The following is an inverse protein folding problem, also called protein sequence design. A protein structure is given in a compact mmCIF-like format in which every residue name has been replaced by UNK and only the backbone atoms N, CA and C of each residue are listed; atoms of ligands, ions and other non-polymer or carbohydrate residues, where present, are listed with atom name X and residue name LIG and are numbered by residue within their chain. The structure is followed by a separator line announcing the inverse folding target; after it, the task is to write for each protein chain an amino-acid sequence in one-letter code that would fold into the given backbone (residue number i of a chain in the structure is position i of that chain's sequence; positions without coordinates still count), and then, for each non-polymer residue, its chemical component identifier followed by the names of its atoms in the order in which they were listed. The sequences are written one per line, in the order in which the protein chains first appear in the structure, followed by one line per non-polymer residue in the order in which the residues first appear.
data_IF_883193369637
#
_entry.id   IF_883193369637
#
_cell.length_a   1.000
_cell.length_b   1.000
_cell.length_c   1.000
_cell.angle_alpha   90.00
_cell.angle_beta   90.00
_cell.angle_gamma   90.00
#
_symmetry.space_group_name_H-M   'P 1'
#
loop_
_entity.id
_entity.type
_entity.pdbx_description
1 polymer ?
#
# COMPACT_ATOMS: atom_id res chain seq x y z
N UNK A 1 -5.90 19.45 16.46
CA UNK A 1 -5.85 19.90 15.07
C UNK A 1 -5.50 18.19 14.49
N UNK A 2 -6.32 18.12 13.29
CA UNK A 2 -6.04 16.34 13.21
C UNK A 2 -4.88 16.64 11.66
N UNK A 3 -4.14 15.95 11.63
CA UNK A 3 -2.04 15.77 11.00
C UNK A 3 -2.68 14.51 10.20
N UNK A 4 -2.34 14.68 8.85
CA UNK A 4 -2.56 13.59 7.45
C UNK A 4 -0.86 13.65 7.31
N UNK A 5 -0.47 12.53 6.68
CA UNK A 5 0.58 12.02 6.25
C UNK A 5 0.35 11.50 5.26
N UNK A 6 1.34 11.81 4.00
CA UNK A 6 0.54 11.34 2.72
C UNK A 6 2.36 10.52 2.43
N UNK A 7 2.45 9.62 2.14
CA UNK A 7 3.64 8.96 1.72
C UNK A 7 4.09 8.36 0.17
N UNK A 8 4.40 8.98 -0.98
CA UNK A 8 4.73 8.64 -1.97
C UNK A 8 3.32 10.08 -2.52
N UNK A 9 3.57 11.02 -2.26
CA UNK A 9 2.75 11.96 -1.83
C UNK A 9 2.52 13.05 -3.78
N UNK A 10 4.15 12.65 -4.51
CA UNK A 10 4.19 13.19 -5.85
C UNK A 10 3.44 12.07 -6.80
N UNK A 11 2.81 11.31 -6.26
CA UNK A 11 1.61 10.53 -6.97
C UNK A 11 0.52 11.33 -7.75
N UNK A 12 0.56 10.72 -9.21
CA UNK A 12 -0.81 11.43 -9.66
C UNK A 12 -2.21 11.25 -8.95
N UNK A 13 -2.15 9.80 -8.56
CA UNK A 13 -3.41 9.86 -7.33
C UNK A 13 -3.74 10.45 -6.67
N UNK A 14 -2.87 11.10 -5.94
CA UNK A 14 -2.83 12.24 -5.19
C UNK A 14 -3.65 13.12 -5.25
N UNK A 15 -3.87 13.65 -6.71
CA UNK A 15 -4.20 14.56 -7.00
C UNK A 15 -6.35 14.12 -7.27
N UNK A 16 -6.16 13.02 -7.46
CA UNK A 16 -7.53 12.56 -7.25
C UNK A 16 -7.95 12.46 -5.38
N UNK A 17 -7.09 12.11 -4.92
CA UNK A 17 -7.57 12.05 -3.30
C UNK A 17 -7.80 13.44 -2.48
N UNK A 18 -7.15 14.57 -3.21
CA UNK A 18 -7.61 15.81 -2.70
C UNK A 18 -8.46 16.35 -3.34
N UNK A 19 -9.10 16.19 -5.14
CA UNK A 19 -10.30 15.98 -5.25
C UNK A 19 -11.29 15.96 -4.69
N UNK A 20 -11.41 14.50 -4.30
CA UNK A 20 -12.17 13.88 -3.63
C UNK A 20 -12.73 14.68 -2.14
N UNK A 21 -11.48 14.24 -1.21
CA UNK A 21 -11.40 15.41 -0.27
C UNK A 21 -12.06 17.00 0.02
N UNK A 22 -12.67 17.51 -1.50
CA UNK A 22 -12.80 18.60 -1.33
C UNK A 22 -14.37 18.99 -1.58
N UNK A 23 -14.99 17.40 -2.24
CA UNK A 23 -16.43 17.41 -2.19
C UNK A 23 -17.02 17.02 -0.71
N UNK A 24 -15.91 16.87 0.32
CA UNK A 24 -16.69 16.69 1.54
C UNK A 24 -16.08 18.17 2.68
N UNK A 25 -17.10 17.64 4.00
CA UNK A 25 -17.34 18.95 4.71
C UNK A 25 -15.37 18.64 5.02
N UNK A 26 -15.12 18.30 4.70
CA UNK A 26 -13.31 18.30 5.36
C UNK A 26 -12.64 19.29 4.94
N UNK A 27 -13.26 19.59 3.42
CA UNK A 27 -12.86 21.32 2.68
C UNK A 27 -12.78 22.40 3.53
N UNK A 28 -13.45 22.42 4.22
CA UNK A 28 -13.54 23.88 5.70
C UNK A 28 -13.27 23.37 6.96
N UNK A 29 -12.61 22.07 7.16
CA UNK A 29 -12.06 22.41 8.58
C UNK A 29 -10.75 22.32 8.27
N UNK A 30 -9.87 22.48 8.98
CA UNK A 30 -8.40 22.67 9.75
C UNK A 30 -7.72 21.94 9.48
N UNK A 31 -7.10 21.23 8.56
CA UNK A 31 -5.64 20.08 9.06
C UNK A 31 -4.94 20.49 8.54
N UNK A 32 -3.68 19.78 9.30
CA UNK A 32 -1.97 19.74 8.92
C UNK A 32 -1.82 18.43 7.43
N UNK A 33 -1.12 18.74 6.86
CA UNK A 33 -0.82 17.59 6.04
C UNK A 33 0.52 17.99 5.41
N UNK A 34 0.81 16.75 5.84
CA UNK A 34 2.81 16.71 5.24
C UNK A 34 2.57 16.12 4.22
N UNK A 35 3.10 16.21 3.16
CA UNK A 35 3.31 15.64 1.32
C UNK A 35 4.68 14.91 1.80
N UNK A 36 4.71 13.72 1.54
CA UNK A 36 6.88 13.13 0.95
C UNK A 36 6.49 12.65 -0.35
N UNK A 37 7.75 12.71 -0.61
CA UNK A 37 8.30 12.06 -2.18
C UNK A 37 9.71 12.56 -2.19
N UNK A 38 10.07 11.70 -3.17
CA UNK A 38 11.69 11.62 -3.28
C UNK A 38 11.67 12.62 -4.62
N UNK A 39 11.11 12.44 -5.95
CA UNK A 39 10.51 13.62 -7.38
C UNK A 39 9.48 15.33 -6.53
N UNK A 40 10.52 16.44 -5.91
CA UNK A 40 10.07 17.56 -5.19
C UNK A 40 9.38 18.20 -6.10
N UNK A 41 9.98 17.86 -7.45
CA UNK A 41 9.00 19.20 -8.79
C UNK A 41 7.69 18.33 -8.81
N UNK A 42 7.65 17.01 -8.73
CA UNK A 42 6.13 16.42 -9.02
C UNK A 42 5.34 16.66 -7.49
N UNK A 43 6.34 16.59 -6.42
CA UNK A 43 5.72 16.33 -5.22
C UNK A 43 5.15 18.21 -5.02
N UNK A 44 5.72 19.25 -5.28
CA UNK A 44 5.49 20.54 -5.40
C UNK A 44 4.31 20.85 -6.66
N UNK A 45 4.25 20.37 -7.38
CA UNK A 45 3.15 20.65 -8.36
C UNK A 45 1.99 19.66 -7.65
N UNK A 46 1.83 18.67 -6.56
CA UNK A 46 0.90 18.39 -6.01
C UNK A 46 0.49 19.30 -5.13
N UNK A 47 1.54 19.64 -4.03
CA UNK A 47 1.41 20.31 -3.64
C UNK A 47 0.32 21.87 -3.64
N UNK A 48 0.89 22.30 -4.38
CA UNK A 48 0.10 23.49 -5.31
C UNK A 48 -1.02 23.20 -5.21
N UNK A 49 -1.61 22.00 -6.07
CA UNK A 49 -2.87 21.75 -6.71
C UNK A 49 -3.78 21.46 -4.67
N UNK A 50 -3.37 20.95 -3.96
CA UNK A 50 -3.85 20.64 -2.80
C UNK A 50 -3.94 21.83 -2.03
N UNK A 51 -3.61 22.88 -1.43
CA UNK A 51 -3.37 24.60 -1.69
C UNK A 51 -4.77 25.05 -2.01
N UNK A 52 -4.87 25.03 -3.33
CA UNK A 52 -6.04 25.49 -4.30
C UNK A 52 -7.11 24.69 -3.77
N UNK A 53 -7.35 23.56 -3.33
CA UNK A 53 -8.87 22.33 -4.04
C UNK A 53 -9.08 22.53 -1.88
N UNK A 54 -8.43 22.80 -1.24
CA UNK A 54 -8.48 22.52 0.20
C UNK A 54 -7.57 23.63 1.21
N UNK A 55 -8.22 24.88 0.83
CA UNK A 55 -7.88 26.16 1.25
C UNK A 55 -7.90 26.38 2.65
N UNK A 56 -8.68 25.16 3.71
CA UNK A 56 -8.95 25.52 5.02
C UNK A 56 -7.15 24.38 5.55
N UNK A 57 -6.41 23.75 4.68
CA UNK A 57 -5.69 23.22 4.95
C UNK A 57 -4.39 23.94 4.90
N UNK A 58 -3.60 23.43 6.05
CA UNK A 58 -1.92 23.78 6.11
C UNK A 58 -1.42 22.40 5.46
N UNK A 59 -0.56 23.21 4.31
CA UNK A 59 0.17 21.91 3.69
C UNK A 59 1.43 22.13 3.41
N UNK A 60 2.38 21.15 3.86
CA UNK A 60 3.92 21.12 3.66
C UNK A 60 4.20 19.73 2.60
N UNK A 61 5.00 20.11 2.21
CA UNK A 61 5.81 18.98 0.81
C UNK A 61 7.44 18.70 1.92
N UNK A 62 8.18 17.87 1.91
CA UNK A 62 9.21 17.70 2.50
C UNK A 62 9.24 16.18 1.58
N UNK A 63 11.12 15.96 1.23
CA UNK A 63 11.37 14.91 1.01
C UNK A 63 12.09 14.04 2.41
N UNK A 64 11.77 14.67 3.23
CA UNK A 64 12.08 13.87 4.60
C UNK A 64 11.10 13.01 4.72
N UNK A 65 10.97 11.90 5.64
CA UNK A 65 10.14 10.98 5.84
C UNK A 65 9.59 11.03 7.34
N UNK A 66 11.06 11.51 8.73
CA UNK A 66 11.05 11.55 9.61
C UNK A 66 9.88 12.71 9.54
N UNK A 67 10.41 14.23 9.33
CA UNK A 67 9.30 14.82 9.19
C UNK A 67 8.25 15.41 8.69
N UNK A 68 7.81 13.75 7.49
CA UNK A 68 6.37 13.91 7.21
C UNK A 68 5.49 13.24 8.23
N UNK A 69 6.01 11.96 8.95
CA UNK A 69 5.40 11.00 9.89
C UNK A 69 5.88 11.65 11.03
N UNK A 70 6.22 13.07 11.78
CA UNK A 70 6.83 13.38 12.82
C UNK A 70 5.59 13.65 14.14
N UNK A 71 4.39 14.15 13.26
CA UNK A 71 3.33 14.69 14.36
C UNK A 71 1.94 13.86 13.56
N UNK A 72 2.44 12.86 12.49
CA UNK A 72 0.66 12.38 11.64
C UNK A 72 0.01 11.23 12.86
N UNK A 73 -1.50 11.57 12.68
CA UNK A 73 -2.38 11.03 13.39
C UNK A 73 -2.88 10.38 12.07
N UNK A 74 -2.59 10.38 11.10
CA UNK A 74 -3.01 9.41 9.88
C UNK A 74 -2.09 9.01 9.03
N UNK A 75 -1.98 8.13 8.37
CA UNK A 75 -0.97 8.16 7.18
C UNK A 75 -1.73 7.08 6.51
N UNK A 76 -1.75 7.95 5.16
CA UNK A 76 -1.71 7.32 3.72
C UNK A 76 -0.51 6.95 3.02
N UNK A 77 -0.44 5.82 2.92
CA UNK A 77 0.82 5.00 2.10
C UNK A 77 0.70 4.61 1.04
N UNK A 78 1.05 5.17 -0.10
CA UNK A 78 1.16 5.14 -1.39
C UNK A 78 2.45 5.37 -2.49
N UNK A 79 3.38 4.99 -1.32
CA UNK A 79 4.90 5.12 -2.29
C UNK A 79 5.17 3.79 -3.00
N UNK A 80 5.40 4.01 -4.48
CA UNK A 80 6.03 3.33 -5.28
C UNK A 80 7.56 2.84 -4.99
N UNK A 81 7.74 2.23 -4.21
CA UNK A 81 9.39 1.64 -4.37
C UNK A 81 10.05 1.37 -5.59
N UNK A 82 10.95 1.80 -5.93
CA UNK A 82 11.58 1.57 -7.09
C UNK A 82 11.03 2.43 -7.97
N UNK A 83 9.98 3.18 -8.08
CA UNK A 83 9.39 3.44 -8.97
C UNK A 83 9.05 3.03 -10.76
N UNK A 84 8.61 3.66 -11.70
CA UNK A 84 8.36 2.97 -13.05
C UNK A 84 9.66 2.32 -13.48
N UNK A 85 10.74 2.43 -12.88
CA UNK A 85 12.24 1.69 -13.48
C UNK A 85 11.85 0.33 -12.98
N UNK A 86 11.61 0.36 -11.48
CA UNK A 86 11.42 -0.76 -10.27
C UNK A 86 10.48 -1.66 -10.83
N UNK A 87 9.13 -1.22 -11.54
CA UNK A 87 7.97 -1.59 -12.29
C UNK A 87 8.38 -2.44 -12.99
N UNK A 88 9.19 -1.89 -14.22
CA UNK A 88 9.71 -2.35 -15.48
C UNK A 88 10.83 -3.39 -15.44
N UNK A 89 11.27 -3.49 -14.11
CA UNK A 89 12.31 -4.59 -13.92
C UNK A 89 11.68 -5.69 -13.32
N UNK A 90 10.38 -5.57 -12.34
CA UNK A 90 9.60 -6.44 -12.27
C UNK A 90 9.01 -7.36 -13.04
N UNK A 91 8.42 -6.07 -14.06
CA UNK A 91 7.75 -6.72 -15.35
C UNK A 91 8.96 -7.24 -15.99
N UNK A 92 10.34 -7.32 -16.18
CA UNK A 92 10.90 -7.79 -17.05
C UNK A 92 11.42 -9.20 -16.12
N UNK A 93 11.70 -9.18 -14.65
CA UNK A 93 12.22 -10.68 -14.35
C UNK A 93 11.20 -11.28 -14.09
N UNK A 94 9.49 -10.95 -14.30
CA UNK A 94 8.66 -11.56 -14.83
C UNK A 94 8.14 -12.53 -16.29
N UNK A 95 8.65 -11.63 -16.90
CA UNK A 95 8.79 -12.30 -18.13
C UNK A 95 9.86 -13.44 -19.08
N UNK A 96 11.21 -13.20 -17.77
CA UNK A 96 12.02 -13.84 -18.19
C UNK A 96 11.81 -14.69 -17.64
N UNK A 97 10.96 -15.17 -16.71
CA UNK A 97 10.57 -16.26 -16.14
C UNK A 97 9.32 -17.15 -16.80
N UNK A 98 8.59 -16.60 -17.57
CA UNK A 98 7.18 -16.67 -18.73
C UNK A 98 5.96 -16.80 -17.03
N UNK A 99 6.08 -15.72 -16.35
CA UNK A 99 5.15 -15.80 -15.42
C UNK A 99 4.11 -14.93 -15.59
N UNK A 100 3.09 -14.25 -14.83
CA UNK A 100 1.91 -13.71 -14.92
C UNK A 100 2.60 -12.33 -14.14
N UNK A 101 2.36 -11.22 -14.90
CA UNK A 101 2.52 -9.94 -13.92
C UNK A 101 0.74 -9.36 -12.83
N UNK A 102 1.10 -9.16 -11.81
CA UNK A 102 -0.32 -7.96 -10.82
C UNK A 102 0.83 -6.75 -9.83
N UNK A 103 0.20 -5.73 -9.97
CA UNK A 103 0.62 -5.14 -9.31
C UNK A 103 0.31 -4.71 -8.05
N UNK A 104 -0.69 -5.28 -7.48
CA UNK A 104 -1.65 -4.77 -6.26
C UNK A 104 -3.04 -4.08 -6.54
N UNK A 105 -4.04 -4.80 -6.84
CA UNK A 105 -5.33 -3.97 -6.62
C UNK A 105 -5.47 -3.11 -5.73
N UNK A 106 -6.02 -1.74 -6.38
CA UNK A 106 -7.25 -1.35 -7.09
C UNK A 106 -7.81 0.10 -6.83
N UNK A 107 -8.70 0.98 -7.40
CA UNK A 107 -9.50 1.97 -7.30
C UNK A 107 -10.41 1.95 -6.23
N UNK A 108 -10.51 1.12 -5.61
CA UNK A 108 -11.00 0.35 -4.38
C UNK A 108 -10.97 1.22 -3.14
N UNK A 109 -10.00 1.12 -2.67
CA UNK A 109 -9.41 1.88 -1.76
C UNK A 109 -9.75 3.36 -1.68
N UNK A 110 -9.78 3.87 -2.50
CA UNK A 110 -9.54 5.52 -2.51
C UNK A 110 -11.49 5.69 -2.34
N UNK A 111 -12.21 4.43 -3.05
CA UNK A 111 -13.57 5.31 -3.08
C UNK A 111 -13.86 4.80 -1.41
N UNK A 112 -13.36 3.79 -0.99
CA UNK A 112 -13.92 3.37 0.39
C UNK A 112 -13.55 4.80 1.61
N UNK A 113 -11.98 5.27 0.94
CA UNK A 113 -11.77 6.58 1.70
C UNK A 113 -13.13 7.97 1.74
N UNK A 114 -13.25 8.08 0.50
CA UNK A 114 -14.22 8.95 -0.04
C UNK A 114 -15.72 8.38 0.88
N UNK A 115 -15.96 7.11 0.96
CA UNK A 115 -17.21 6.72 0.83
C UNK A 115 -17.27 7.21 2.91
N UNK A 116 -16.05 6.70 3.24
CA UNK A 116 -15.73 7.15 4.94
C UNK A 116 -16.12 8.22 5.31
N UNK A 117 -16.18 9.82 5.02
CA UNK A 117 -16.24 10.73 5.09
C UNK A 117 -18.12 10.68 5.79
N UNK A 118 -19.01 10.03 4.84
CA UNK A 118 -20.50 10.75 4.57
C UNK A 118 -21.14 9.37 5.31
N UNK A 119 -20.63 8.17 5.67
CA UNK A 119 -21.34 7.22 5.75
C UNK A 119 -21.57 6.72 8.19
N UNK A 120 -22.16 6.64 8.11
CA UNK A 120 -22.00 5.83 9.85
C UNK A 120 -21.76 4.84 10.32
N UNK A 121 -21.86 4.17 9.43
CA UNK A 121 -20.88 2.87 9.20
C UNK A 121 -21.18 2.20 7.58
N UNK A 122 -19.51 1.76 7.41
CA UNK A 122 -19.36 0.74 6.16
C UNK A 122 -19.00 -0.37 6.12
N UNK A 123 -19.89 -1.59 5.34
CA UNK A 123 -18.98 -2.36 5.08
C UNK A 123 -18.14 -2.57 3.97
N UNK A 124 -16.73 -3.30 4.33
CA UNK A 124 -15.75 -2.86 2.83
C UNK A 124 -14.89 -4.50 3.38
N UNK A 125 -13.83 -4.45 2.15
CA UNK A 125 -12.50 -5.18 2.53
C UNK A 125 -11.62 -4.47 3.15
N UNK A 126 -10.48 -4.62 3.69
CA UNK A 126 -9.87 -4.12 3.69
C UNK A 126 -8.51 -4.99 4.56
N UNK A 127 -6.72 -4.69 4.40
CA UNK A 127 -6.18 -5.83 4.64
C UNK A 127 -5.38 -5.46 6.13
N UNK A 128 -5.61 -6.46 6.43
CA UNK A 128 -6.22 -6.57 8.31
C UNK A 128 -4.84 -7.19 8.94
N UNK A 129 -3.72 -6.90 9.85
CA UNK A 129 -2.84 -7.70 10.12
C UNK A 129 -2.71 -7.59 11.47
N UNK A 130 -2.64 -8.54 12.43
CA UNK A 130 -2.90 -8.49 14.04
C UNK A 130 -0.81 -8.29 14.20
N UNK A 131 -0.18 -7.96 15.49
CA UNK A 131 1.13 -8.63 15.42
C UNK A 131 2.03 -9.67 15.43
N UNK A 132 2.86 -9.15 14.62
CA UNK A 132 3.43 -10.93 14.17
C UNK A 132 2.80 -11.69 13.19
N UNK A 133 1.66 -10.84 12.41
CA UNK A 133 0.95 -11.97 11.16
C UNK A 133 1.06 -11.59 9.90
N UNK A 134 0.84 -11.87 9.19
CA UNK A 134 0.72 -11.45 8.25
C UNK A 134 -0.62 -10.76 7.64
N UNK A 135 -0.31 -9.48 7.10
CA UNK A 135 -1.68 -9.08 6.52
C UNK A 135 -2.93 -9.94 5.87
N UNK A 136 -4.00 -9.98 6.07
CA UNK A 136 -5.32 -10.78 5.42
C UNK A 136 -6.17 -9.55 4.77
N UNK A 137 -6.32 -10.01 3.57
CA UNK A 137 -7.99 -9.23 3.02
C UNK A 137 -9.05 -9.78 3.83
N UNK A 138 -9.67 -8.74 4.76
CA UNK A 138 -11.29 -9.41 5.09
C UNK A 138 -12.03 -8.44 4.79
N UNK A 139 -13.46 -8.37 5.17
CA UNK A 139 -14.76 -8.09 5.36
C UNK A 139 -14.48 -7.59 6.81
N UNK A 140 -14.55 -5.92 6.80
CA UNK A 140 -14.27 -5.45 7.79
C UNK A 140 -15.73 -4.17 7.75
N UNK A 141 -16.46 -4.47 9.26
CA UNK A 141 -17.56 -2.83 9.27
C UNK A 141 -16.44 -1.50 9.81
N UNK A 142 -16.47 -0.30 9.49
CA UNK A 142 -15.86 0.82 9.71
C UNK A 142 -16.86 1.49 10.26
N UNK A 143 -16.89 1.97 11.74
CA UNK A 143 -17.74 3.26 12.14
C UNK A 143 -16.77 4.37 12.21
N UNK A 144 -17.41 5.59 12.85
CA UNK A 144 -16.35 6.30 12.24
C UNK A 144 -15.12 6.55 13.67
N UNK A 145 -15.38 5.01 14.88
CA UNK A 145 -13.93 5.27 15.40
C UNK A 145 -13.70 4.05 15.85
N UNK A 146 -14.43 3.30 14.83
CA UNK A 146 -13.96 1.70 14.98
C UNK A 146 -13.94 1.01 13.66
N UNK A 147 -13.23 0.31 14.14
CA UNK A 147 -13.17 -1.34 12.95
C UNK A 147 -13.11 -2.32 13.67
N UNK A 148 -14.88 -3.15 13.08
CA UNK A 148 -14.68 -4.48 13.52
C UNK A 148 -14.42 -5.76 12.77
N UNK A 149 -13.96 -6.44 13.07
CA UNK A 149 -13.52 -7.83 11.86
C UNK A 149 -14.72 -8.16 11.61
N UNK A 150 -15.05 -8.77 10.43
CA UNK A 150 -15.85 -9.91 10.41
C UNK A 150 -15.58 -11.45 10.09
N UNK A 151 -15.98 -12.34 11.16
CA UNK A 151 -15.52 -13.32 10.91
C UNK A 151 -16.18 -14.04 9.39
N UNK A 152 -15.41 -14.55 8.49
CA UNK A 152 -15.22 -14.81 7.65
C UNK A 152 -15.95 -15.96 7.70
N UNK A 153 -17.04 -16.78 6.88
CA UNK A 153 -17.13 -18.27 6.78
C UNK A 153 -16.13 -18.94 6.12
N UNK A 154 -15.97 -19.89 6.18
CA UNK A 154 -14.81 -20.88 5.86
C UNK A 154 -14.71 -20.97 4.63
N UNK A 155 -13.55 -20.40 3.77
CA UNK A 155 -13.55 -20.87 2.55
C UNK A 155 -13.16 -22.30 1.64
N UNK A 156 -13.90 -22.86 1.28
CA UNK A 156 -13.73 -23.81 0.06
C UNK A 156 -12.58 -24.59 0.29
N UNK A 157 -11.96 -26.00 0.66
CA UNK A 157 -10.78 -26.73 0.83
C UNK A 157 -9.53 -26.55 -0.13
N UNK A 158 -10.52 -26.25 -1.38
CA UNK A 158 -8.90 -25.79 -2.47
C UNK A 158 -8.30 -24.10 -2.37
N UNK A 159 -9.35 -23.34 -2.36
CA UNK A 159 -9.49 -22.06 -1.41
C UNK A 159 -8.29 -21.98 -0.43
N UNK A 160 -8.68 -22.72 0.59
CA UNK A 160 -8.19 -22.53 1.86
C UNK A 160 -6.45 -22.84 1.79
N UNK A 161 -6.34 -24.12 1.03
CA UNK A 161 -4.94 -24.90 0.99
C UNK A 161 -4.54 -23.97 -0.20
N UNK A 162 -4.63 -23.20 -1.19
CA UNK A 162 -3.90 -21.86 -1.91
C UNK A 162 -3.41 -20.58 -1.14
N UNK A 163 -4.92 -20.35 0.14
CA UNK A 163 -4.28 -19.36 1.27
C UNK A 163 -3.09 -19.88 2.05
N UNK A 164 -3.34 -21.22 2.25
CA UNK A 164 -1.99 -21.53 3.34
C UNK A 164 -0.48 -21.39 2.66
N UNK A 165 -0.70 -21.79 0.92
CA UNK A 165 0.27 -21.27 0.19
C UNK A 165 1.45 -20.31 0.11
N UNK A 166 0.39 -19.46 0.07
CA UNK A 166 0.37 -18.19 0.08
C UNK A 166 1.02 -17.47 1.02
N UNK A 167 0.53 -17.55 2.27
CA UNK A 167 0.96 -17.29 3.65
C UNK A 167 2.04 -17.69 3.68
N UNK A 168 2.88 -18.94 3.08
CA UNK A 168 3.99 -19.62 3.71
C UNK A 168 5.07 -18.70 2.58
N UNK A 169 4.41 -18.35 1.95
CA UNK A 169 5.50 -17.45 0.81
C UNK A 169 5.65 -15.85 1.21
N UNK A 170 4.90 -15.42 1.59
CA UNK A 170 4.97 -14.06 2.07
C UNK A 170 5.43 -14.09 3.67
N UNK A 171 5.46 -15.32 4.82
CA UNK A 171 6.07 -15.21 5.83
C UNK A 171 7.81 -15.60 5.44
N UNK A 172 7.87 -16.58 4.31
CA UNK A 172 9.29 -16.51 3.23
C UNK A 172 9.65 -15.68 3.21
N UNK A 173 9.28 -14.57 2.43
CA UNK A 173 9.38 -13.19 2.14
C UNK A 173 9.82 -12.00 3.02
N UNK A 174 9.24 -11.77 4.04
CA UNK A 174 9.14 -11.08 5.16
C UNK A 174 10.57 -11.92 5.92
N UNK A 175 10.64 -13.09 5.85
CA UNK A 175 11.98 -13.40 6.24
C UNK A 175 13.37 -12.97 5.70
N UNK A 176 13.19 -13.09 4.25
CA UNK A 176 14.30 -12.78 3.26
C UNK A 176 14.55 -11.33 3.36
N UNK A 177 13.87 -10.32 3.41
CA UNK A 177 13.75 -9.03 3.68
C UNK A 177 14.44 -8.52 4.55
N UNK A 178 14.38 -9.04 5.82
CA UNK A 178 14.98 -8.99 7.53
C UNK A 178 16.46 -9.51 7.37
N UNK A 179 16.71 -10.63 6.55
CA UNK A 179 17.79 -11.17 7.17
C UNK A 179 18.85 -10.71 5.37
N UNK A 180 18.31 -10.28 4.58
CA UNK A 180 19.18 -10.07 3.24
C UNK A 180 20.44 -11.06 2.79
N UNK A 181 19.91 -12.55 2.84
CA UNK A 181 20.45 -13.76 2.62
C UNK A 181 20.13 -14.18 1.32
N UNK A 182 21.14 -14.52 0.39
CA UNK A 182 20.44 -15.37 -0.75
C UNK A 182 20.12 -16.75 -0.67
N UNK A 183 20.56 -17.21 0.74
CA UNK A 183 19.50 -18.74 1.36
C UNK A 183 18.10 -18.30 1.77
N UNK A 184 17.92 -17.05 1.94
CA UNK A 184 16.85 -16.76 2.36
C UNK A 184 15.36 -16.32 1.18
N UNK A 185 16.20 -15.83 0.21
CA UNK A 185 15.60 -15.23 -0.98
C UNK A 185 15.37 -16.83 -1.58
N UNK A 186 16.33 -17.48 -1.94
CA UNK A 186 16.48 -19.27 -2.40
C UNK A 186 14.71 -20.06 -1.66
N UNK A 187 14.88 -19.57 -0.38
CA UNK A 187 13.76 -20.12 0.77
C UNK A 187 12.43 -19.67 0.41
N UNK A 188 12.43 -18.07 -0.09
CA UNK A 188 10.86 -17.97 -0.99
C UNK A 188 10.74 -18.04 -1.81
N UNK A 189 11.67 -17.91 -3.29
CA UNK A 189 11.41 -18.27 -4.08
C UNK A 189 10.91 -19.81 -4.81
N UNK A 190 11.73 -20.57 -3.79
CA UNK A 190 10.80 -22.26 -3.71
C UNK A 190 9.51 -22.15 -3.14
N UNK A 191 9.23 -21.25 -2.36
CA UNK A 191 7.54 -21.33 -1.91
C UNK A 191 6.77 -20.57 -2.98
N UNK A 192 7.30 -20.16 -3.90
CA UNK A 192 6.68 -19.27 -4.69
C UNK A 192 5.36 -19.99 -5.59
N UNK A 193 4.44 -20.05 -5.88
CA UNK A 193 3.57 -20.80 -6.17
C UNK A 193 3.27 -20.28 -8.22
N UNK A 194 3.99 -19.30 -8.05
CA UNK A 194 3.89 -18.94 -9.97
C UNK A 194 5.67 -19.34 -10.51
N UNK A 195 6.54 -20.02 -9.55
CA UNK A 195 7.93 -20.13 -9.91
C UNK A 195 8.23 -22.11 -10.09
N UNK A 196 8.79 -22.02 -11.43
CA UNK A 196 9.27 -23.91 -10.78
C UNK A 196 10.36 -23.93 -10.34
N UNK A 197 10.47 -25.47 -9.85
CA UNK A 197 11.58 -25.62 -9.31
C UNK A 197 12.94 -25.52 -9.93
N UNK A 198 12.88 -25.58 -10.69
CA UNK A 198 13.86 -25.59 -12.16
C UNK A 198 14.47 -24.32 -12.74
N UNK A 199 13.23 -22.92 -12.30
CA UNK A 199 13.66 -21.94 -12.25
C UNK A 199 14.09 -20.73 -10.88
N UNK A 200 14.14 -21.52 -10.14
CA UNK A 200 14.85 -21.33 -8.69
C UNK A 200 15.95 -20.73 -9.03
N UNK A 201 16.78 -21.54 -9.34
CA UNK A 201 18.43 -20.58 -9.29
C UNK A 201 18.66 -19.43 -10.14
N UNK A 202 17.72 -19.65 -11.68
CA UNK A 202 18.06 -18.44 -12.74
C UNK A 202 17.07 -17.17 -11.80
N UNK A 203 16.06 -17.13 -11.35
CA UNK A 203 15.50 -16.23 -10.11
C UNK A 203 16.37 -15.50 -9.03
N UNK A 204 17.01 -16.52 -8.20
CA UNK A 204 17.80 -15.93 -7.27
C UNK A 204 19.03 -15.57 -7.49
N UNK A 205 19.77 -15.64 -9.16
CA UNK A 205 21.12 -14.81 -9.49
C UNK A 205 20.64 -13.70 -9.94
N UNK A 206 19.58 -13.61 -10.43
CA UNK A 206 18.77 -11.72 -10.78
C UNK A 206 18.42 -10.90 -9.27
N UNK A 207 17.93 -11.45 -8.11
CA UNK A 207 17.77 -10.43 -7.16
C UNK A 207 19.03 -10.87 -6.30
N UNK A 208 19.43 -9.07 -6.46
CA UNK A 208 20.93 -8.51 -5.70
C UNK A 208 20.07 -8.75 -3.88
N UNK A 209 20.87 -9.07 -3.22
CA UNK A 209 20.58 -9.60 -1.82
C UNK A 209 22.10 -8.95 -0.77
#
# INVERSE_FOLDING_TARGET
MNTLAVIGGSSPFTVELFHQLALTELREQPYALSLHGRNFDALELVRYFAAATLPAWRILATPDLDEALADANIVVHQARYGGLEGRFQDELLAATLDTLVDETLGPGGLHIAVLLGHAPSITCTANISSSGDIAQERMVRLDRSKLTIKSPGQPPPLVAAWMDRFRRHEESVLTATRCRTRAAVIAALKLNPLIGCDQVPIAADLIDV
#
